data_IF_730714524812
#
_entry.id   IF_730714524812
#
_cell.length_a   1.000
_cell.length_b   1.000
_cell.length_c   1.000
_cell.angle_alpha   90.00
_cell.angle_beta   90.00
_cell.angle_gamma   90.00
#
_symmetry.space_group_name_H-M   'P 1'
#
loop_
_entity.id
_entity.type
_entity.pdbx_description
1 polymer ?
#
# COMPACT_ATOMS: atom_id res chain seq x y z
N UNK A 1 -8.09 -1.55 -14.32
CA UNK A 1 -8.84 -3.15 -14.44
C UNK A 1 -8.27 -3.69 -13.50
N UNK A 2 -8.91 -4.37 -12.39
CA UNK A 2 -7.85 -5.05 -11.08
C UNK A 2 -7.60 -6.41 -11.01
N UNK A 3 -7.26 -7.03 -10.50
CA UNK A 3 -6.50 -8.02 -10.42
C UNK A 3 -6.70 -9.48 -10.57
N UNK A 4 -7.83 -9.25 -10.90
CA UNK A 4 -8.94 -10.50 -12.02
C UNK A 4 -9.29 -11.24 -10.68
N UNK A 5 -10.07 -12.85 -11.14
CA UNK A 5 -10.65 -13.41 -9.92
C UNK A 5 -10.33 -14.48 -9.51
N UNK A 6 -8.75 -15.08 -9.53
CA UNK A 6 -7.55 -16.09 -9.48
C UNK A 6 -7.26 -15.55 -8.16
N UNK A 7 -7.27 -16.71 -7.06
CA UNK A 7 -6.87 -16.82 -5.71
C UNK A 7 -6.33 -17.41 -5.63
N UNK A 8 -4.34 -17.90 -4.89
CA UNK A 8 -4.07 -18.69 -4.41
C UNK A 8 -3.42 -18.49 -3.21
N UNK A 9 -2.97 -19.15 -2.74
CA UNK A 9 -2.68 -20.03 -1.09
C UNK A 9 -1.45 -20.26 -1.22
N UNK A 10 -0.15 -19.90 -0.59
CA UNK A 10 0.94 -20.37 -0.27
C UNK A 10 0.99 -20.99 1.33
N UNK A 11 1.23 -22.38 1.39
CA UNK A 11 1.76 -23.40 2.56
C UNK A 11 3.47 -22.39 3.18
N UNK A 12 3.60 -22.04 3.87
CA UNK A 12 5.13 -21.98 4.26
C UNK A 12 5.15 -23.16 4.55
N UNK A 13 4.94 -24.16 5.64
CA UNK A 13 4.97 -25.66 6.54
C UNK A 13 5.79 -26.29 4.89
N UNK A 14 4.94 -26.30 4.13
CA UNK A 14 5.12 -27.28 3.07
C UNK A 14 6.13 -26.38 1.83
N UNK A 15 5.92 -25.17 2.03
CA UNK A 15 6.55 -24.43 0.48
C UNK A 15 5.88 -24.78 -0.56
N UNK A 16 4.39 -24.59 -0.46
CA UNK A 16 3.87 -24.87 -1.81
C UNK A 16 2.84 -23.75 -1.88
N UNK A 17 2.54 -23.42 -3.74
CA UNK A 17 1.35 -23.01 -4.01
C UNK A 17 -0.18 -23.55 -4.54
N UNK A 18 -0.89 -23.40 -3.78
CA UNK A 18 -2.17 -23.88 -4.12
C UNK A 18 -3.29 -22.88 -5.01
N UNK A 19 -4.12 -23.05 -5.82
CA UNK A 19 -5.05 -22.81 -6.57
C UNK A 19 -6.42 -22.55 -5.25
N UNK A 20 -6.96 -21.67 -4.69
CA UNK A 20 -8.07 -21.22 -3.96
C UNK A 20 -9.74 -21.69 -5.36
N UNK A 21 -10.46 -21.90 -5.17
CA UNK A 21 -11.72 -21.16 -5.76
C UNK A 21 -11.73 -20.03 -6.09
N UNK A 22 -11.88 -19.73 -7.16
CA UNK A 22 -12.53 -18.20 -8.00
C UNK A 22 -13.22 -17.65 -7.19
N UNK A 23 -12.99 -16.31 -7.22
CA UNK A 23 -14.06 -15.63 -6.37
C UNK A 23 -14.89 -15.13 -7.46
N UNK A 24 -16.72 -15.82 -6.97
CA UNK A 24 -17.39 -16.50 -7.73
C UNK A 24 -18.59 -15.83 -6.89
N UNK A 25 -19.31 -14.69 -7.49
CA UNK A 25 -20.84 -13.94 -6.88
C UNK A 25 -21.55 -14.25 -8.02
N UNK A 26 -22.84 -14.53 -6.85
CA UNK A 26 -23.44 -15.00 -8.08
C UNK A 26 -23.92 -15.33 -9.31
N UNK A 27 -22.74 -16.59 -9.54
CA UNK A 27 -22.30 -17.51 -10.42
C UNK A 27 -21.75 -16.54 -11.22
N UNK A 28 -21.21 -15.59 -11.05
CA UNK A 28 -20.54 -13.98 -12.45
C UNK A 28 -19.24 -14.36 -11.51
N UNK A 29 -17.55 -14.31 -12.14
CA UNK A 29 -16.13 -14.17 -11.89
C UNK A 29 -16.36 -12.47 -11.74
N UNK A 30 -15.76 -12.06 -10.39
CA UNK A 30 -15.34 -11.24 -10.20
C UNK A 30 -13.90 -10.58 -10.10
N UNK A 31 -13.00 -9.58 -10.56
CA UNK A 31 -12.52 -8.96 -10.24
C UNK A 31 -11.95 -8.10 -9.28
N UNK A 32 -11.02 -8.47 -7.90
CA UNK A 32 -10.49 -8.23 -6.86
C UNK A 32 -9.40 -6.89 -6.98
N UNK A 33 -8.99 -6.34 -5.66
CA UNK A 33 -7.87 -5.66 -6.08
C UNK A 33 -7.66 -5.39 -4.51
N UNK A 34 -7.90 -5.42 -3.27
CA UNK A 34 -7.20 -5.58 -1.91
C UNK A 34 -8.23 -6.67 -1.60
N UNK A 35 -7.24 -7.15 -0.23
CA UNK A 35 -7.95 -8.27 0.63
C UNK A 35 -7.92 -8.25 1.98
N UNK A 36 -8.42 -8.05 3.33
CA UNK A 36 -8.33 -7.42 4.41
C UNK A 36 -8.78 -8.76 5.27
N UNK A 37 -8.07 -9.36 6.26
CA UNK A 37 -8.54 -10.45 7.11
C UNK A 37 -8.93 -9.96 8.96
N UNK A 38 -10.15 -11.00 9.01
CA UNK A 38 -10.38 -10.57 10.36
C UNK A 38 -10.37 -11.98 11.40
N UNK A 39 -9.26 -12.04 11.88
CA UNK A 39 -8.62 -13.41 13.19
C UNK A 39 -9.87 -13.83 13.44
N UNK A 40 -10.71 -12.79 14.85
CA UNK A 40 -11.84 -12.91 14.97
C UNK A 40 -13.11 -14.07 14.28
N UNK A 41 -13.60 -13.48 13.45
CA UNK A 41 -14.36 -14.30 12.41
C UNK A 41 -13.81 -15.09 11.69
N UNK A 42 -12.86 -15.37 11.32
CA UNK A 42 -12.03 -16.18 10.39
C UNK A 42 -12.44 -15.99 8.63
N UNK A 43 -12.77 -14.48 8.51
CA UNK A 43 -12.72 -14.26 7.31
C UNK A 43 -12.29 -13.34 6.63
N UNK A 44 -11.87 -13.49 5.53
CA UNK A 44 -11.03 -12.66 4.40
C UNK A 44 -12.39 -11.99 3.80
N UNK A 45 -11.92 -10.78 3.60
CA UNK A 45 -12.94 -9.59 2.96
C UNK A 45 -11.75 -9.27 2.00
N UNK A 46 -12.68 -9.33 0.54
CA UNK A 46 -12.25 -8.60 -1.05
C UNK A 46 -12.74 -7.82 -1.40
N UNK A 47 -12.32 -6.57 -2.24
CA UNK A 47 -12.90 -5.51 -2.64
C UNK A 47 -13.52 -5.94 -4.35
N UNK A 48 -14.68 -5.90 -4.98
CA UNK A 48 -14.67 -6.03 -6.02
C UNK A 48 -14.97 -5.04 -7.01
N UNK A 49 -14.05 -4.97 -8.28
CA UNK A 49 -13.70 -4.08 -8.77
C UNK A 49 -14.12 -3.81 -10.14
N UNK A 50 -14.66 -5.09 -10.72
CA UNK A 50 -15.27 -5.21 -11.78
C UNK A 50 -16.39 -6.90 -11.84
N UNK A 51 -17.33 -7.17 -12.40
CA UNK A 51 -17.87 -8.31 -12.96
C UNK A 51 -17.59 -8.83 -14.40
N UNK A 52 -17.21 -9.54 -14.63
CA UNK A 52 -16.26 -10.49 -16.04
C UNK A 52 -17.42 -10.66 -17.06
N UNK A 53 -18.74 -10.56 -16.35
CA UNK A 53 -19.96 -11.31 -17.06
C UNK A 53 -20.83 -10.00 -16.86
N UNK A 54 -21.76 -10.41 -17.96
CA UNK A 54 -22.65 -9.21 -17.99
C UNK A 54 -24.33 -9.83 -16.52
N UNK A 55 -23.49 -9.82 -15.74
CA UNK A 55 -24.30 -9.89 -14.31
C UNK A 55 -24.30 -8.70 -13.68
N UNK A 56 -24.89 -8.16 -12.46
CA UNK A 56 -25.33 -7.31 -11.50
C UNK A 56 -23.98 -6.42 -11.74
N UNK A 57 -24.04 -5.62 -11.98
CA UNK A 57 -22.37 -4.53 -11.52
C UNK A 57 -22.55 -3.65 -9.73
N UNK A 58 -23.42 -4.37 -9.98
CA UNK A 58 -24.21 -3.68 -7.73
C UNK A 58 -23.52 -4.54 -7.00
N UNK A 59 -22.52 -5.22 -7.21
CA UNK A 59 -22.19 -6.50 -6.22
C UNK A 59 -20.63 -5.02 -6.24
N UNK A 60 -19.96 -4.83 -6.44
CA UNK A 60 -18.90 -4.01 -6.76
C UNK A 60 -19.29 -2.99 -5.59
N UNK A 61 -20.41 -2.43 -5.34
CA UNK A 61 -20.76 -1.96 -3.74
C UNK A 61 -21.02 -3.00 -2.94
N UNK A 62 -20.34 -4.19 -2.37
CA UNK A 62 -19.74 -4.73 -1.43
C UNK A 62 -18.44 -5.61 -1.21
N UNK A 63 -18.34 -6.20 -0.54
CA UNK A 63 -16.95 -7.05 -0.57
C UNK A 63 -17.30 -8.63 -0.41
N UNK A 64 -16.77 -9.20 -1.16
CA UNK A 64 -16.90 -10.47 -1.44
C UNK A 64 -16.35 -11.24 0.15
N UNK A 65 -17.16 -12.36 0.39
CA UNK A 65 -16.42 -13.03 1.88
C UNK A 65 -15.64 -14.34 1.83
N UNK A 66 -14.47 -14.31 2.02
CA UNK A 66 -14.15 -15.91 2.00
C UNK A 66 -13.72 -16.03 3.28
N UNK A 67 -13.82 -17.84 3.78
CA UNK A 67 -13.76 -18.23 4.86
C UNK A 67 -12.37 -19.46 4.74
N UNK A 68 -10.65 -19.02 4.83
CA UNK A 68 -9.97 -19.93 4.51
C UNK A 68 -9.92 -21.29 4.82
N UNK A 69 -11.02 -21.37 6.50
CA UNK A 69 -10.81 -22.76 7.15
C UNK A 69 -11.47 -23.70 6.08
N UNK A 70 -12.39 -23.16 5.45
CA UNK A 70 -13.08 -24.11 4.61
C UNK A 70 -12.79 -24.01 2.93
N UNK A 71 -12.09 -23.12 2.87
CA UNK A 71 -11.39 -22.87 1.67
C UNK A 71 -13.00 -22.38 0.74
N UNK A 72 -13.73 -21.38 0.88
CA UNK A 72 -14.81 -21.24 0.09
C UNK A 72 -15.43 -19.95 0.49
N UNK A 73 -15.71 -19.05 -0.79
CA UNK A 73 -16.67 -17.79 -1.18
C UNK A 73 -18.25 -18.01 -0.04
N UNK A 74 -18.13 -17.23 0.49
CA UNK A 74 -19.40 -17.29 1.54
C UNK A 74 -20.82 -16.28 0.65
N UNK A 75 -20.21 -15.06 -0.34
CA UNK A 75 -21.11 -14.70 -0.82
C UNK A 75 -20.32 -13.08 -0.79
N UNK A 76 -21.63 -12.08 -0.89
CA UNK A 76 -21.46 -10.56 -0.32
C UNK A 76 -21.67 -10.08 0.64
N UNK A 77 -20.85 -9.09 1.57
CA UNK A 77 -21.55 -7.94 2.34
C UNK A 77 -22.97 -7.79 1.74
N UNK A 78 -23.70 -7.18 2.53
CA UNK A 78 -24.85 -5.78 2.31
C UNK A 78 -23.78 -4.54 1.23
N UNK A 79 -25.03 -4.01 0.33
CA UNK A 79 -24.51 -3.51 -0.37
C UNK A 79 -24.09 -1.77 0.36
N UNK A 80 -22.92 -1.64 0.15
CA UNK A 80 -22.66 0.28 0.46
C UNK A 80 -23.09 1.16 -0.49
N UNK A 81 -23.20 2.32 -0.43
CA UNK A 81 -24.05 3.31 -1.26
C UNK A 81 -22.84 3.71 -2.53
N UNK A 82 -21.99 3.18 -2.55
CA UNK A 82 -20.42 3.54 -3.30
C UNK A 82 -19.95 2.05 -3.54
N UNK A 83 -19.48 2.27 -5.79
CA UNK A 83 -19.07 1.69 -5.90
C UNK A 83 -17.45 1.42 -5.65
N UNK A 84 -16.96 0.28 -5.46
CA UNK A 84 -15.60 -0.20 -5.51
C UNK A 84 -14.58 0.13 -6.72
N UNK A 85 -13.48 0.41 -6.68
CA UNK A 85 -12.58 0.97 -8.19
C UNK A 85 -11.35 0.44 -8.13
N UNK A 86 -10.31 0.15 -9.17
CA UNK A 86 -9.39 0.04 -9.37
C UNK A 86 -8.60 0.86 -8.21
N UNK A 87 -7.17 0.71 -7.10
CA UNK A 87 -6.80 1.24 -6.32
C UNK A 87 -7.53 1.31 -5.06
N UNK A 88 -8.45 0.52 -5.63
CA UNK A 88 -9.35 -0.09 -3.81
C UNK A 88 -8.19 0.00 -2.50
N UNK A 89 -8.22 -0.06 -1.54
CA UNK A 89 -7.65 -1.14 -0.88
C UNK A 89 -8.61 -1.24 0.93
N UNK A 90 -7.90 -2.29 1.39
CA UNK A 90 -8.56 -2.95 3.05
C UNK A 90 -8.07 -2.96 3.87
N UNK A 91 -8.28 -2.99 5.42
CA UNK A 91 -8.02 -3.14 6.34
C UNK A 91 -9.15 -3.39 7.19
N UNK A 92 -8.53 -4.44 7.94
CA UNK A 92 -9.53 -4.73 9.33
C UNK A 92 -9.00 -4.20 10.65
N UNK A 93 -10.01 -3.83 11.07
CA UNK A 93 -9.68 -3.12 12.71
C UNK A 93 -11.35 -3.08 13.53
N UNK A 94 -10.67 -3.70 14.56
CA UNK A 94 -11.97 -3.53 15.91
C UNK A 94 -12.97 -3.70 15.35
N UNK A 95 -13.13 -5.17 14.63
CA UNK A 95 -14.18 -5.94 14.26
C UNK A 95 -14.90 -4.87 13.07
N UNK A 96 -14.48 -4.05 12.49
CA UNK A 96 -14.73 -3.26 11.16
C UNK A 96 -13.54 -3.53 10.03
N UNK A 97 -14.20 -3.72 8.64
CA UNK A 97 -13.63 -3.48 7.59
C UNK A 97 -13.19 -1.88 7.25
N UNK A 98 -12.34 -1.51 7.12
CA UNK A 98 -12.17 0.27 6.23
C UNK A 98 -11.54 -0.08 5.36
N UNK A 99 -12.31 0.68 4.12
CA UNK A 99 -12.23 0.40 2.69
C UNK A 99 -11.85 1.46 2.39
N UNK A 100 -10.83 1.79 1.64
CA UNK A 100 -10.31 3.20 0.25
C UNK A 100 -10.66 2.57 -0.95
N UNK A 101 -11.92 3.56 -1.32
CA UNK A 101 -12.52 3.15 -2.63
C UNK A 101 -12.14 2.96 -3.76
N UNK A 102 -10.94 3.83 -3.57
CA UNK A 102 -10.43 3.95 -5.11
C UNK A 102 -11.07 4.68 -6.66
N UNK A 103 -10.84 4.79 -7.49
CA UNK A 103 -11.47 4.92 -8.68
C UNK A 103 -11.90 6.33 -8.37
N UNK A 104 -11.15 7.14 -8.29
CA UNK A 104 -11.31 8.57 -8.67
C UNK A 104 -11.72 10.08 -9.49
N UNK A 105 -11.37 8.53 -10.64
CA UNK A 105 -11.72 9.32 -11.91
C UNK A 105 -11.15 10.90 -12.76
N UNK A 106 -9.65 11.03 -12.56
CA UNK A 106 -9.10 12.08 -12.58
C UNK A 106 -8.20 12.64 -11.81
N UNK A 107 -7.50 11.85 -10.90
CA UNK A 107 -6.22 11.66 -10.59
C UNK A 107 -6.39 12.76 -9.50
N UNK A 108 -6.76 13.27 -8.28
CA UNK A 108 -6.68 13.76 -7.23
C UNK A 108 -8.26 13.62 -6.52
N UNK A 109 -8.40 12.99 -5.11
CA UNK A 109 -9.30 13.14 -3.85
C UNK A 109 -9.58 14.18 -3.73
N UNK A 110 -10.89 14.95 -3.60
CA UNK A 110 -10.84 16.00 -3.04
C UNK A 110 -10.95 16.03 -1.36
N UNK A 111 -11.13 17.00 -0.41
CA UNK A 111 -11.56 17.13 1.22
C UNK A 111 -12.54 16.28 1.11
N UNK A 112 -14.15 16.49 0.45
CA UNK A 112 -15.07 15.91 0.86
C UNK A 112 -15.43 14.14 0.20
N UNK A 113 -13.95 13.66 -0.59
CA UNK A 113 -14.05 12.33 -0.47
C UNK A 113 -13.28 11.65 -0.14
N UNK A 114 -12.64 12.37 0.91
CA UNK A 114 -11.17 11.77 1.93
C UNK A 114 -11.46 11.04 3.19
N UNK A 115 -12.64 9.94 2.75
CA UNK A 115 -13.16 9.08 3.89
C UNK A 115 -12.48 7.60 4.00
N UNK A 116 -12.68 6.56 4.68
CA UNK A 116 -13.40 5.65 4.41
C UNK A 116 -14.46 5.07 5.31
N UNK A 117 -14.73 4.13 3.57
CA UNK A 117 -16.12 3.15 3.84
C UNK A 117 -15.94 2.19 4.86
N UNK A 118 -16.66 2.03 6.14
CA UNK A 118 -16.93 1.38 7.40
C UNK A 118 -17.79 0.12 7.04
N UNK A 119 -17.19 -1.16 7.26
CA UNK A 119 -18.37 -2.14 7.24
C UNK A 119 -18.19 -2.71 8.49
N UNK A 120 -19.32 -2.59 9.59
CA UNK A 120 -19.16 -3.35 10.76
C UNK A 120 -19.56 -4.72 10.76
N UNK A 121 -18.42 -5.81 10.85
CA UNK A 121 -18.77 -7.47 10.76
C UNK A 121 -20.06 -7.46 11.59
N UNK A 122 -19.80 -7.05 12.69
CA UNK A 122 -21.10 -7.79 14.07
C UNK A 122 -22.26 -6.98 13.54
N UNK A 123 -22.67 -6.21 12.92
CA UNK A 123 -23.84 -5.29 12.94
C UNK A 123 -24.32 -5.79 10.91
N UNK A 124 -23.21 -6.27 10.32
CA UNK A 124 -23.68 -6.27 9.13
C UNK A 124 -23.84 -5.07 8.34
N UNK A 125 -23.85 -4.02 8.63
CA UNK A 125 -24.14 -2.31 8.03
C UNK A 125 -22.60 -1.38 7.61
N UNK A 126 -23.12 -1.19 6.29
CA UNK A 126 -22.20 0.37 6.36
C UNK A 126 -22.62 1.67 6.94
N UNK A 127 -21.32 2.11 6.97
CA UNK A 127 -20.73 3.71 7.53
C UNK A 127 -19.91 4.69 6.55
N UNK A 128 -19.64 5.56 6.66
CA UNK A 128 -18.54 6.23 6.75
C UNK A 128 -17.81 6.80 7.75
N UNK A 129 -16.75 7.22 8.03
CA UNK A 129 -15.84 8.04 8.64
C UNK A 129 -15.98 9.75 7.92
N UNK A 130 -15.43 10.28 9.22
CA UNK A 130 -15.74 11.91 8.66
C UNK A 130 -14.13 11.91 7.44
N UNK A 131 -14.30 12.78 6.90
CA UNK A 131 -12.92 13.29 5.76
C UNK A 131 -11.87 13.55 5.91
N UNK A 132 -11.17 13.65 5.70
CA UNK A 132 -9.64 15.03 5.72
C UNK A 132 -10.15 16.26 6.52
N UNK A 133 -11.22 16.65 5.50
CA UNK A 133 -11.49 18.05 5.44
C UNK A 133 -12.77 18.11 6.79
N UNK A 134 -13.50 17.37 7.12
CA UNK A 134 -13.68 17.66 8.52
C UNK A 134 -13.57 17.89 9.35
N UNK A 135 -11.87 17.24 9.88
CA UNK A 135 -10.39 17.80 10.51
C UNK A 135 -9.64 18.73 10.17
N UNK A 136 -9.76 19.54 9.04
CA UNK A 136 -9.62 20.91 8.37
C UNK A 136 -7.94 20.61 8.07
N UNK A 137 -7.67 19.02 7.00
CA UNK A 137 -6.77 18.48 6.47
C UNK A 137 -7.04 18.74 5.03
N UNK A 138 -6.22 19.38 4.15
CA UNK A 138 -6.24 19.08 2.59
C UNK A 138 -5.56 17.90 2.42
N UNK A 139 -6.38 16.81 1.59
CA UNK A 139 -5.61 15.76 1.08
C UNK A 139 -4.53 16.14 -0.12
N UNK A 140 -3.17 15.45 -0.36
CA UNK A 140 -2.22 15.38 -1.15
C UNK A 140 -2.70 14.38 -2.17
N UNK A 141 -4.01 13.65 -2.13
CA UNK A 141 -3.63 12.42 -2.53
C UNK A 141 -4.01 12.64 -4.10
N UNK A 142 -2.80 13.01 -4.93
CA UNK A 142 -2.61 13.55 -6.53
C UNK A 142 -2.29 12.69 -7.75
N UNK A 143 -2.39 12.41 -8.69
CA UNK A 143 -2.03 11.79 -9.60
C UNK A 143 -2.23 12.84 -11.14
N UNK A 144 -0.96 12.36 -11.98
CA UNK A 144 -0.67 13.21 -13.24
C UNK A 144 -1.18 13.11 -13.99
N UNK A 145 -2.78 12.94 -14.11
CA UNK A 145 -3.61 12.49 -14.89
C UNK A 145 -4.65 10.71 -14.79
N UNK A 146 -4.17 10.05 -13.97
CA UNK A 146 -4.68 8.91 -14.24
C UNK A 146 -5.58 8.44 -13.03
N UNK A 147 -6.11 7.55 -12.19
CA UNK A 147 -6.32 7.01 -11.20
C UNK A 147 -5.44 7.14 -9.75
N UNK A 148 -5.55 7.19 -8.64
CA UNK A 148 -5.16 7.53 -7.52
C UNK A 148 -4.81 5.97 -7.33
N UNK A 149 -3.67 5.18 -7.75
CA UNK A 149 -3.08 4.14 -7.35
C UNK A 149 -1.90 4.15 -6.49
N UNK A 150 -1.84 2.85 -5.80
CA UNK A 150 -0.89 3.04 -4.42
C UNK A 150 -1.19 3.99 -3.34
N UNK A 151 -2.14 3.58 -2.63
CA UNK A 151 -2.67 4.63 -1.54
C UNK A 151 -2.44 3.16 -0.92
N UNK A 152 -2.50 3.20 0.15
CA UNK A 152 -2.04 2.12 1.14
C UNK A 152 -2.57 2.19 2.67
N UNK A 153 -3.43 1.59 3.32
CA UNK A 153 -3.77 1.53 4.86
C UNK A 153 -3.13 -0.25 5.40
N UNK A 154 -2.76 0.60 6.78
CA UNK A 154 -2.72 -0.34 7.78
C UNK A 154 -2.57 -0.07 9.20
N UNK A 155 -2.86 -0.64 10.10
CA UNK A 155 -3.37 -0.37 11.71
C UNK A 155 -2.62 -0.69 12.90
N UNK A 156 -2.72 0.08 13.54
CA UNK A 156 -2.20 0.21 14.99
C UNK A 156 -3.80 -0.72 16.36
N UNK A 157 -3.69 -1.85 16.35
CA UNK A 157 -4.70 -2.30 16.67
C UNK A 157 -4.93 -1.85 18.04
N UNK A 158 -2.99 -1.98 18.75
CA UNK A 158 -3.80 -1.65 20.37
C UNK A 158 -3.94 0.17 20.15
N UNK A 159 -3.76 0.68 19.58
CA UNK A 159 -3.83 1.91 19.53
C UNK A 159 -5.64 2.87 19.39
N UNK A 160 -6.39 1.76 18.29
CA UNK A 160 -6.96 2.06 17.49
C UNK A 160 -7.08 2.63 16.57
N UNK A 161 -5.98 2.66 15.76
CA UNK A 161 -5.61 3.86 14.61
C UNK A 161 -5.27 3.18 12.98
N UNK A 162 -5.38 3.78 12.30
CA UNK A 162 -5.14 3.38 11.05
C UNK A 162 -4.27 4.56 10.35
N UNK A 163 -3.31 4.32 9.52
CA UNK A 163 -2.55 5.05 8.35
C UNK A 163 -2.42 4.78 7.40
N UNK A 164 -2.97 6.02 6.57
CA UNK A 164 -3.31 5.51 5.06
C UNK A 164 -2.29 6.68 4.51
N UNK A 165 -1.69 5.99 3.69
CA UNK A 165 -0.70 7.15 2.65
C UNK A 165 -0.90 6.84 1.55
N UNK A 166 -0.28 7.26 0.34
CA UNK A 166 -0.08 6.79 -0.99
C UNK A 166 -0.55 8.42 -2.27
N UNK A 167 -0.39 8.14 -3.07
CA UNK A 167 -0.62 8.95 -4.41
C UNK A 167 0.57 10.07 -4.88
N UNK A 168 0.86 10.13 -5.80
CA UNK A 168 2.00 10.73 -6.09
C UNK A 168 2.33 12.30 -5.54
N UNK A 169 3.69 12.57 -5.15
CA UNK A 169 3.59 13.81 -4.80
C UNK A 169 2.92 14.22 -3.34
N UNK A 170 2.69 13.16 -2.70
CA UNK A 170 2.22 13.34 -0.79
C UNK A 170 3.02 12.55 -0.40
N UNK A 171 3.93 13.05 0.65
CA UNK A 171 4.75 12.89 1.70
C UNK A 171 3.56 12.51 2.64
N UNK A 172 2.23 12.62 2.92
CA UNK A 172 1.76 12.73 4.39
C UNK A 172 0.95 11.29 4.07
N UNK A 173 1.14 11.41 5.59
CA UNK A 173 0.66 10.37 6.74
C UNK A 173 -0.71 10.36 7.07
N UNK A 174 -1.42 10.12 7.09
CA UNK A 174 -2.64 10.59 7.32
C UNK A 174 -3.58 9.05 8.43
N UNK A 175 -3.61 9.77 9.97
CA UNK A 175 -4.02 9.07 11.08
C UNK A 175 -5.26 9.15 11.66
N UNK A 176 -6.20 8.11 10.95
CA UNK A 176 -7.46 7.95 11.45
C UNK A 176 -7.45 7.48 13.27
N UNK A 177 -8.12 7.91 13.79
CA UNK A 177 -8.06 7.70 15.31
C UNK A 177 -9.59 7.09 15.44
N UNK A 178 -9.62 5.89 15.44
CA UNK A 178 -11.37 4.95 15.97
C UNK A 178 -12.05 5.87 17.09
N UNK A 179 -11.68 5.95 18.17
CA UNK A 179 -12.16 6.68 18.93
C UNK A 179 -12.54 7.86 19.24
N UNK A 180 -12.08 8.66 18.35
CA UNK A 180 -12.31 10.44 18.32
C UNK A 180 -12.44 10.42 17.00
N UNK A 181 -12.54 9.65 16.10
CA UNK A 181 -13.50 9.59 14.60
C UNK A 181 -12.47 10.88 14.26
N UNK A 182 -11.49 11.36 14.55
CA UNK A 182 -11.04 12.49 14.05
C UNK A 182 -9.22 11.53 13.23
N UNK A 183 -9.17 12.67 12.00
CA UNK A 183 -7.70 12.60 11.63
C UNK A 183 -6.87 13.59 12.11
N UNK A 184 -5.97 13.14 11.96
CA UNK A 184 -4.10 13.90 11.87
C UNK A 184 -3.48 13.39 10.87
N UNK A 185 -2.23 14.58 10.72
CA UNK A 185 -1.23 13.99 9.92
C UNK A 185 -0.40 13.60 10.69
N UNK A 186 0.49 12.30 10.43
CA UNK A 186 1.87 12.34 10.97
C UNK A 186 2.52 13.19 10.71
N UNK A 187 4.61 13.36 11.03
CA UNK A 187 5.38 13.98 10.25
C UNK A 187 5.46 13.36 9.23
N UNK A 188 5.76 14.28 8.00
CA UNK A 188 5.85 14.07 6.89
C UNK A 188 6.69 12.66 6.85
N UNK A 189 6.39 11.65 5.65
CA UNK A 189 7.32 10.40 5.21
C UNK A 189 8.36 10.74 4.49
N UNK A 190 9.39 10.21 4.51
CA UNK A 190 10.96 10.05 3.56
C UNK A 190 10.79 10.01 2.51
N UNK A 191 9.75 9.69 1.57
CA UNK A 191 9.14 10.01 0.16
C UNK A 191 7.70 9.98 0.32
N UNK A 192 7.75 10.93 -1.16
CA UNK A 192 6.36 10.55 -1.31
C UNK A 192 5.76 9.57 -1.96
N UNK A 193 4.27 9.51 -1.61
CA UNK A 193 3.87 7.78 -1.71
C UNK A 193 3.72 7.33 -3.07
N UNK A 194 3.70 7.82 -3.84
CA UNK A 194 4.25 7.49 -5.47
C UNK A 194 3.28 6.51 -6.11
N UNK A 195 3.69 5.59 -7.11
CA UNK A 195 2.86 4.61 -7.80
C UNK A 195 3.15 3.39 -6.49
N UNK A 196 2.40 3.05 -5.90
CA UNK A 196 2.53 1.32 -5.20
C UNK A 196 3.38 1.55 -3.98
N UNK A 197 3.21 2.57 -3.38
CA UNK A 197 4.38 2.66 -1.92
C UNK A 197 3.55 1.62 -1.38
N UNK A 198 4.60 0.94 -0.69
CA UNK A 198 3.76 0.13 1.04
C UNK A 198 4.41 0.60 1.85
N UNK A 199 3.09 0.27 2.49
CA UNK A 199 3.00 1.24 4.14
C UNK A 199 2.51 0.15 4.61
N UNK A 200 3.90 -0.26 6.15
CA UNK A 200 3.01 -1.44 7.07
C UNK A 200 3.20 -1.39 8.63
N UNK A 201 2.75 -1.44 9.49
CA UNK A 201 2.62 -0.74 11.02
C UNK A 201 2.72 -2.00 11.57
N UNK A 202 3.98 -2.31 12.30
CA UNK A 202 4.79 -3.51 13.01
C UNK A 202 4.50 -3.24 14.22
N UNK A 203 3.79 -3.81 15.25
CA UNK A 203 2.78 -3.73 16.43
C UNK A 203 4.13 -4.05 17.45
N UNK A 204 4.96 -5.19 17.16
CA UNK A 204 5.97 -5.76 17.94
C UNK A 204 7.03 -4.60 18.30
N UNK A 205 7.76 -3.51 16.97
CA UNK A 205 8.21 -2.53 17.12
C UNK A 205 7.94 -1.39 17.56
N UNK A 206 6.42 -1.04 17.43
CA UNK A 206 5.34 0.17 17.34
C UNK A 206 5.87 1.06 16.44
N UNK A 207 6.60 0.33 14.84
CA UNK A 207 7.00 1.62 14.02
C UNK A 207 6.09 1.09 13.05
N UNK A 208 5.69 2.27 12.11
CA UNK A 208 5.84 2.30 10.85
C UNK A 208 6.60 2.42 10.10
N UNK A 209 6.96 1.59 8.90
CA UNK A 209 7.73 1.07 7.47
C UNK A 209 6.91 1.45 6.61
N UNK A 210 7.69 1.86 5.85
CA UNK A 210 7.40 2.73 4.04
C UNK A 210 8.43 1.74 3.40
N UNK A 211 7.89 1.67 2.28
CA UNK A 211 8.76 1.44 1.12
C UNK A 211 8.47 2.08 -0.40
N UNK A 212 9.40 3.34 -1.02
CA UNK A 212 8.76 4.19 -2.07
C UNK A 212 8.36 3.55 -3.16
N UNK A 213 7.16 4.45 -3.39
CA UNK A 213 6.43 3.94 -4.64
C UNK A 213 7.40 4.51 -5.87
N UNK A 214 6.38 4.59 -7.56
CA UNK A 214 7.35 4.92 -8.54
C UNK A 214 6.63 6.65 -8.87
N UNK A 215 7.25 7.24 -9.32
CA UNK A 215 7.01 8.52 -9.49
C UNK A 215 6.20 8.08 -11.28
N UNK A 216 5.20 9.20 -11.89
CA UNK A 216 4.88 9.35 -12.66
C UNK A 216 5.80 8.68 -14.46
N UNK A 217 6.95 8.90 -14.18
CA UNK A 217 7.85 8.10 -15.33
C UNK A 217 7.97 6.23 -14.99
N UNK A 218 7.58 5.92 -14.38
CA UNK A 218 7.43 4.23 -13.30
C UNK A 218 8.92 4.09 -12.54
N UNK A 219 9.71 5.63 -12.93
CA UNK A 219 11.01 4.81 -12.13
C UNK A 219 10.63 4.83 -10.32
N UNK A 220 11.20 4.15 -9.41
CA UNK A 220 11.42 4.19 -8.06
C UNK A 220 11.83 5.68 -7.38
N UNK A 221 11.19 6.31 -6.45
CA UNK A 221 11.15 7.54 -5.74
C UNK A 221 12.39 7.78 -5.35
N UNK A 222 12.83 6.71 -4.08
CA UNK A 222 13.69 6.41 -3.53
C UNK A 222 14.98 5.66 -4.11
N UNK A 223 15.32 4.72 -3.26
CA UNK A 223 17.14 4.60 -3.28
C UNK A 223 17.35 3.18 -4.40
N UNK A 224 16.15 3.23 -5.91
CA UNK A 224 16.81 3.37 -7.09
C UNK A 224 17.81 4.08 -7.42
N UNK A 225 18.86 4.99 -6.51
CA UNK A 225 20.03 5.66 -7.34
C UNK A 225 21.12 4.89 -6.74
N UNK A 226 20.57 3.45 -5.98
CA UNK A 226 21.37 2.31 -5.20
C UNK A 226 21.18 1.32 -5.62
N UNK A 227 21.28 1.30 -6.94
CA UNK A 227 21.43 -0.34 -7.44
C UNK A 227 22.76 -0.70 -7.04
N UNK A 228 22.99 -1.41 -6.22
CA UNK A 228 24.22 -2.17 -5.70
C UNK A 228 24.75 -2.37 -7.38
N UNK A 229 25.78 -1.21 -7.32
CA UNK A 229 26.49 -1.68 -8.16
C UNK A 229 26.33 0.30 -9.25
N UNK A 230 24.95 0.75 -9.28
CA UNK A 230 25.49 2.15 -10.16
C UNK A 230 26.37 3.08 -9.37
N UNK A 231 26.97 3.57 -8.53
CA UNK A 231 28.19 4.28 -8.00
C UNK A 231 27.52 5.79 -7.82
N UNK A 232 26.24 6.07 -8.09
CA UNK A 232 25.60 7.36 -7.95
C UNK A 232 24.80 7.72 -6.50
N UNK A 233 25.54 8.12 -5.62
CA UNK A 233 25.84 8.28 -4.28
C UNK A 233 24.68 9.38 -4.11
N UNK A 234 25.08 10.26 -4.65
CA UNK A 234 24.11 11.78 -4.26
C UNK A 234 22.75 11.87 -5.08
N UNK A 235 22.31 10.91 -6.30
CA UNK A 235 21.58 10.52 -6.48
C UNK A 235 21.51 11.67 -7.92
N UNK A 236 21.99 12.77 -8.47
CA UNK A 236 21.83 13.48 -9.20
C UNK A 236 21.63 12.99 -10.92
N UNK A 237 22.32 11.52 -10.86
CA UNK A 237 21.73 10.62 -12.46
C UNK A 237 22.92 10.32 -12.73
N UNK A 238 24.53 11.45 -12.28
CA UNK A 238 25.71 11.06 -13.06
C UNK A 238 26.51 10.39 -12.06
N UNK A 239 27.86 9.69 -12.32
CA UNK A 239 28.56 9.23 -11.57
C UNK A 239 29.93 10.50 -11.42
N UNK A 240 30.04 10.89 -10.43
CA UNK A 240 30.97 12.15 -10.41
C UNK A 240 32.05 12.22 -8.79
N UNK A 241 32.52 13.20 -9.00
CA UNK A 241 33.55 13.64 -8.10
C UNK A 241 32.76 13.90 -6.43
N UNK A 242 31.17 14.05 -6.69
CA UNK A 242 30.35 14.19 -5.53
C UNK A 242 29.97 12.66 -4.92
N UNK A 243 29.59 11.51 -5.69
CA UNK A 243 29.86 10.34 -5.03
C UNK A 243 31.07 9.75 -5.17
N UNK A 244 32.29 10.00 -5.34
CA UNK A 244 33.63 9.66 -4.64
C UNK A 244 33.56 10.30 -3.69
N UNK A 245 33.58 11.56 -3.13
CA UNK A 245 33.65 11.83 -2.13
C UNK A 245 33.02 11.49 -0.76
N UNK A 246 31.18 11.02 -1.54
CA UNK A 246 30.54 9.98 -0.45
C UNK A 246 30.88 9.21 0.02
N UNK A 247 31.57 8.26 -1.37
CA UNK A 247 31.68 6.72 -0.60
C UNK A 247 33.33 7.11 0.09
N UNK A 248 33.86 7.99 -0.20
CA UNK A 248 35.05 8.05 0.87
C UNK A 248 34.81 8.68 2.29
N UNK A 249 34.17 9.05 2.56
CA UNK A 249 32.81 9.93 3.82
C UNK A 249 32.85 8.26 4.17
N UNK A 250 32.56 7.19 3.94
CA UNK A 250 32.25 6.23 4.65
C UNK A 250 32.82 5.07 4.48
N UNK A 251 34.21 5.16 4.15
CA UNK A 251 35.22 4.61 4.15
C UNK A 251 35.35 3.20 5.52
N UNK A 252 35.63 2.43 5.51
CA UNK A 252 35.55 0.92 6.49
C UNK A 252 34.17 0.09 6.51
N UNK A 253 34.07 -0.01 8.22
CA UNK A 253 32.63 -0.93 8.30
C UNK A 253 31.54 -0.15 8.45
N UNK A 254 30.86 -0.93 7.42
CA UNK A 254 29.34 -0.23 7.67
C UNK A 254 28.44 -0.63 9.14
N UNK A 255 28.21 0.97 9.98
CA UNK A 255 27.63 0.96 11.08
C UNK A 255 26.24 0.52 10.97
N UNK A 256 25.47 0.70 9.96
CA UNK A 256 24.34 0.55 10.18
C UNK A 256 24.03 -0.15 8.44
N UNK A 257 23.00 -1.29 8.55
CA UNK A 257 22.50 -2.31 7.49
C UNK A 257 22.24 -1.36 6.30
N UNK A 258 22.09 -0.65 6.10
CA UNK A 258 21.69 0.41 5.41
C UNK A 258 23.02 1.37 4.88
N UNK A 259 23.98 1.18 3.98
CA UNK A 259 25.15 1.21 4.27
C UNK A 259 25.29 1.92 2.33
N UNK A 260 24.73 3.13 1.72
CA UNK A 260 24.62 3.45 0.68
C UNK A 260 26.54 3.33 -0.58
N UNK A 261 27.23 3.50 0.85
CA UNK A 261 28.35 3.37 -0.70
C UNK A 261 29.07 1.80 -0.40
N UNK A 262 28.32 1.02 0.12
CA UNK A 262 28.62 -0.53 0.17
C UNK A 262 28.11 -0.79 -1.05
N UNK A 263 28.88 -0.77 -2.27
CA UNK A 263 27.51 -1.15 -3.25
C UNK A 263 27.96 -2.32 -3.61
N UNK A 264 28.85 -3.36 -3.76
CA UNK A 264 28.91 -4.74 -4.05
C UNK A 264 28.49 -5.64 -2.04
N UNK A 265 27.71 -4.88 -1.49
CA UNK A 265 26.94 -5.64 -0.32
C UNK A 265 27.99 -6.48 0.62
N UNK A 266 29.28 -6.50 0.69
CA UNK A 266 29.66 -6.95 1.48
C UNK A 266 30.05 -6.86 2.96
N UNK A 267 29.72 -5.20 3.92
CA UNK A 267 29.44 -4.80 4.94
C UNK A 267 30.18 -3.99 4.94
N UNK A 268 31.33 -3.67 3.77
CA UNK A 268 32.65 -2.59 4.22
C UNK A 268 32.67 -1.79 2.94
N UNK A 269 32.27 -0.72 3.41
CA UNK A 269 32.80 0.90 2.37
C UNK A 269 34.51 0.52 2.00
N UNK A 270 34.92 -0.15 0.73
CA UNK A 270 36.45 -0.57 0.41
C UNK A 270 37.02 -0.32 -1.02
N UNK A 271 37.81 -1.03 -1.84
CA UNK A 271 38.59 -1.01 -2.84
C UNK A 271 37.52 -1.55 -3.97
N UNK A 272 36.46 -2.39 -3.75
CA UNK A 272 35.58 -3.21 -4.23
C UNK A 272 34.32 -2.03 -4.72
N UNK A 273 33.96 -1.09 -3.73
CA UNK A 273 33.09 -0.57 -3.98
C UNK A 273 33.55 0.99 -4.99
N UNK A 274 34.66 1.15 -4.30
CA UNK A 274 36.02 2.27 -5.16
C UNK A 274 35.89 2.19 -6.59
N UNK A 275 35.90 0.28 -7.07
CA UNK A 275 36.17 -0.25 -8.46
C UNK A 275 34.76 -0.07 -8.97
N UNK A 276 33.60 -0.68 -8.47
CA UNK A 276 32.35 -0.01 -9.12
C UNK A 276 31.97 1.26 -8.88
N UNK A 277 32.05 1.84 -8.21
CA UNK A 277 31.79 3.56 -8.83
C UNK A 277 32.83 3.91 -9.83
N UNK A 278 34.30 3.60 -10.02
CA UNK A 278 34.84 4.23 -10.55
C UNK A 278 34.31 3.46 -11.86
N UNK A 279 33.79 2.02 -12.45
CA UNK A 279 33.42 1.16 -13.65
C UNK A 279 31.95 2.23 -13.78
N UNK A 280 31.63 3.01 -13.30
CA UNK A 280 30.41 3.86 -13.93
C UNK A 280 30.33 5.03 -13.81
N UNK A 281 31.75 5.64 -13.98
CA UNK A 281 32.37 6.87 -14.05
C UNK A 281 31.95 7.96 -15.18
N UNK A 282 30.94 8.79 -15.45
CA UNK A 282 30.51 9.63 -16.60
C UNK A 282 29.28 10.24 -16.49
#
# INVERSE_FOLDING_TARGET
AGKGAKMYRYDPGGNTWTAAPDTMVSGARVANEALAYDPVSGRMYATIVEVMTGQDASVRRGLAIYRPETNAWLGVTPLSDTVFGAGSEAEVLDGRVYVWRGGFGGGAVSGADSFLHVYDIGSATWSTTPSLQDSGILPGFRSGAFDIWGVTITSDAARGRLFVSGGEANANVYVFDVATQAWTVAPIAVYDGGWGDGLEYVASSQTLYQIDGRNAAGAPQGTAGLEPGTGDLDGDGVVGPADLAGLLAEWGECADPCCPADLDESGDVGPADLATLLGHWG
#
